data_IF_979590471643
#
_entry.id   IF_979590471643
#
_cell.length_a   1.000
_cell.length_b   1.000
_cell.length_c   1.000
_cell.angle_alpha   90.00
_cell.angle_beta   90.00
_cell.angle_gamma   90.00
#
_symmetry.space_group_name_H-M   'P 1'
#
loop_
_entity.id
_entity.type
_entity.pdbx_description
1 polymer ?
#
# COMPACT_ATOMS: atom_id res chain seq x y z
N UNK A 1 -13.79 -1.58 -24.39
CA UNK A 1 -13.24 -0.95 -25.58
C UNK A 1 -13.63 0.41 -25.31
N UNK A 2 -12.25 1.12 -25.65
CA UNK A 2 -11.87 2.46 -25.36
C UNK A 2 -13.08 3.23 -26.41
N UNK A 3 -13.79 4.36 -25.76
CA UNK A 3 -14.76 4.88 -26.78
C UNK A 3 -14.09 6.41 -27.26
N UNK A 4 -13.94 6.52 -28.34
CA UNK A 4 -13.22 7.51 -28.82
C UNK A 4 -14.65 8.21 -28.90
N UNK A 5 -13.93 9.54 -28.19
CA UNK A 5 -15.70 10.63 -27.71
C UNK A 5 -15.65 11.84 -28.70
N UNK A 6 -14.57 11.76 -29.43
CA UNK A 6 -14.82 12.56 -30.92
C UNK A 6 -16.13 11.84 -31.98
N UNK A 7 -15.56 10.84 -32.23
CA UNK A 7 -16.47 10.16 -33.15
C UNK A 7 -17.31 9.08 -32.71
N UNK A 8 -17.79 8.96 -31.65
CA UNK A 8 -18.44 8.06 -30.75
C UNK A 8 -18.30 6.84 -31.05
N UNK A 9 -17.28 6.26 -31.94
CA UNK A 9 -16.70 4.98 -32.51
C UNK A 9 -16.00 4.31 -31.01
N UNK A 10 -16.31 2.69 -31.19
CA UNK A 10 -15.74 2.05 -30.27
C UNK A 10 -14.40 1.50 -30.80
N UNK A 11 -13.13 1.24 -30.30
CA UNK A 11 -11.97 0.94 -30.32
C UNK A 11 -12.17 -0.67 -30.36
N UNK A 12 -11.20 -1.35 -30.22
CA UNK A 12 -11.10 -2.98 -29.80
C UNK A 12 -10.94 -3.06 -28.49
N UNK A 13 -11.64 -3.99 -27.91
CA UNK A 13 -11.50 -4.84 -26.62
C UNK A 13 -10.07 -5.07 -26.47
N UNK A 14 -10.04 -4.43 -24.63
CA UNK A 14 -8.27 -4.64 -24.37
C UNK A 14 -8.83 -5.18 -22.87
N UNK A 15 -7.76 -5.70 -22.51
CA UNK A 15 -7.59 -6.80 -20.99
C UNK A 15 -6.63 -5.86 -20.33
N UNK A 16 -7.52 -5.50 -19.27
CA UNK A 16 -7.15 -4.79 -18.27
C UNK A 16 -6.75 -5.22 -17.09
N UNK A 17 -7.21 -6.83 -17.03
CA UNK A 17 -6.71 -7.55 -15.99
C UNK A 17 -6.05 -8.76 -16.31
N UNK A 18 -5.40 -9.71 -15.72
CA UNK A 18 -4.82 -10.84 -15.17
C UNK A 18 -6.01 -11.94 -15.69
N UNK A 19 -7.42 -11.88 -16.15
CA UNK A 19 -7.96 -12.84 -15.96
C UNK A 19 -9.14 -12.69 -14.78
N UNK A 20 -9.07 -11.79 -14.08
CA UNK A 20 -10.18 -11.37 -12.93
C UNK A 20 -11.01 -10.35 -13.27
N UNK A 21 -11.91 -10.47 -11.89
CA UNK A 21 -12.68 -9.18 -12.14
C UNK A 21 -12.08 -8.20 -11.85
N UNK A 22 -12.40 -6.78 -12.58
CA UNK A 22 -11.67 -5.73 -12.11
C UNK A 22 -12.39 -4.98 -11.49
N UNK A 23 -12.57 -4.25 -10.28
CA UNK A 23 -13.08 -3.55 -9.58
C UNK A 23 -13.12 -2.40 -8.90
N UNK A 24 -12.10 -1.95 -9.17
CA UNK A 24 -11.57 -0.63 -9.55
C UNK A 24 -10.79 -0.16 -10.36
N UNK A 25 -10.58 1.08 -11.00
CA UNK A 25 -9.93 2.01 -12.05
C UNK A 25 -9.65 3.61 -11.74
N UNK A 26 -8.36 3.92 -11.52
CA UNK A 26 -8.19 5.48 -11.57
C UNK A 26 -6.67 5.63 -12.23
N UNK A 27 -7.04 6.97 -12.75
CA UNK A 27 -6.39 7.60 -13.73
C UNK A 27 -5.29 8.13 -12.97
N UNK A 28 -3.62 8.20 -13.22
CA UNK A 28 -2.92 9.50 -13.22
C UNK A 28 -3.02 10.40 -13.09
N UNK A 29 -2.96 11.71 -12.66
CA UNK A 29 -2.92 12.79 -12.73
C UNK A 29 -2.51 13.59 -13.76
N UNK A 30 -1.22 12.61 -14.39
CA UNK A 30 -0.37 12.71 -15.37
C UNK A 30 -1.14 12.36 -16.22
N UNK A 31 -1.99 12.04 -16.60
CA UNK A 31 -2.71 10.84 -17.91
C UNK A 31 -2.00 10.11 -18.46
N UNK A 32 -0.58 9.04 -17.75
CA UNK A 32 0.15 8.22 -18.18
C UNK A 32 -0.21 7.07 -17.72
N UNK A 33 -0.56 7.04 -16.59
CA UNK A 33 -0.86 5.50 -15.86
C UNK A 33 -2.06 5.09 -15.37
N UNK A 34 -2.61 3.88 -15.57
CA UNK A 34 -3.60 3.67 -14.48
C UNK A 34 -3.41 2.43 -13.83
N UNK A 35 -4.23 2.94 -12.28
CA UNK A 35 -4.49 1.54 -11.21
C UNK A 35 -5.36 0.79 -11.42
N UNK A 36 -5.09 -0.32 -11.98
CA UNK A 36 -6.06 -1.49 -11.99
C UNK A 36 -6.04 -2.36 -10.53
N UNK A 37 -7.57 -2.44 -9.96
CA UNK A 37 -7.38 -3.60 -9.21
C UNK A 37 -8.21 -4.84 -9.44
N UNK A 38 -7.65 -5.88 -9.45
CA UNK A 38 -8.78 -6.85 -9.57
C UNK A 38 -9.48 -7.97 -8.43
N UNK A 39 -10.07 -8.80 -8.69
CA UNK A 39 -10.17 -10.33 -7.74
C UNK A 39 -9.04 -10.97 -7.06
N UNK A 40 -8.97 -11.28 -5.69
CA UNK A 40 -7.52 -11.26 -5.14
C UNK A 40 -7.14 -10.45 -4.44
N UNK A 41 -7.53 -9.22 -4.19
CA UNK A 41 -6.66 -8.30 -4.23
C UNK A 41 -5.25 -7.33 -4.53
N UNK A 42 -5.23 -8.13 -5.49
CA UNK A 42 -3.96 -7.64 -6.93
C UNK A 42 -4.38 -6.40 -7.66
N UNK A 43 -3.31 -5.66 -7.11
CA UNK A 43 -3.35 -3.96 -8.08
C UNK A 43 -2.17 -4.15 -8.86
N UNK A 44 -2.37 -3.21 -10.24
CA UNK A 44 -1.40 -3.21 -10.90
C UNK A 44 -1.46 -1.75 -11.82
N UNK A 45 -0.55 -1.49 -12.42
CA UNK A 45 0.23 -0.46 -12.90
C UNK A 45 0.23 -0.76 -14.59
N UNK A 46 -0.76 0.11 -15.06
CA UNK A 46 -0.84 0.10 -16.48
C UNK A 46 -0.39 1.52 -17.13
N UNK A 47 0.20 1.64 -17.97
CA UNK A 47 0.74 2.76 -18.85
C UNK A 47 -0.37 2.64 -19.97
N UNK A 48 0.02 3.73 -20.61
CA UNK A 48 -1.14 4.01 -22.05
C UNK A 48 -0.65 2.82 -23.38
N UNK A 49 0.44 2.47 -23.24
CA UNK A 49 0.03 1.03 -24.19
C UNK A 49 -0.32 -0.10 -23.33
N UNK A 50 -1.38 -0.69 -23.88
CA UNK A 50 -1.85 -1.92 -22.58
C UNK A 50 -0.99 -2.86 -22.89
N UNK A 51 0.65 -3.34 -23.50
CA UNK A 51 1.36 -3.98 -22.96
C UNK A 51 2.49 -3.24 -21.71
N UNK A 52 2.09 -2.31 -22.08
CA UNK A 52 2.88 -1.77 -20.75
C UNK A 52 2.23 -1.56 -18.82
N UNK A 53 2.54 -3.06 -18.53
CA UNK A 53 1.64 -3.44 -17.23
C UNK A 53 2.66 -4.07 -16.38
N UNK A 54 2.46 -3.70 -14.94
CA UNK A 54 3.29 -4.47 -14.06
C UNK A 54 2.19 -4.82 -12.80
N UNK A 55 2.67 -5.49 -11.97
CA UNK A 55 1.94 -6.15 -10.69
C UNK A 55 2.91 -5.48 -9.93
N UNK A 56 1.83 -4.54 -9.10
CA UNK A 56 2.70 -3.79 -7.26
C UNK A 56 2.42 -5.15 -6.48
N UNK A 57 1.37 -5.77 -6.19
CA UNK A 57 1.03 -6.52 -5.29
C UNK A 57 -0.19 -6.99 -4.66
N UNK A 58 -0.41 -7.78 -3.93
CA UNK A 58 -1.57 -7.83 -3.29
C UNK A 58 -1.78 -6.53 -2.51
N UNK A 59 -3.01 -6.45 -1.36
CA UNK A 59 -3.66 -5.63 -0.38
C UNK A 59 -3.01 -4.32 -0.38
N UNK A 60 -3.16 -3.42 -1.39
CA UNK A 60 -2.45 -2.17 -1.66
C UNK A 60 -3.94 -1.27 -1.34
N UNK A 61 -5.07 -2.28 -1.37
CA UNK A 61 -6.35 -0.86 -0.99
C UNK A 61 -7.14 -1.06 -2.56
N UNK A 62 -8.39 -1.04 -1.67
CA UNK A 62 -9.74 -1.57 -2.28
C UNK A 62 -9.88 -0.14 -3.26
N UNK A 63 -9.52 0.98 -2.84
CA UNK A 63 -9.91 2.24 -3.24
C UNK A 63 -8.55 3.19 -3.79
N UNK A 64 -7.57 2.95 -4.61
CA UNK A 64 -6.36 4.03 -4.44
C UNK A 64 -6.88 4.88 -5.35
N UNK A 65 -6.44 5.66 -4.30
CA UNK A 65 -5.79 7.89 -5.16
C UNK A 65 -4.56 7.63 -5.19
N UNK A 66 -4.24 8.22 -6.44
CA UNK A 66 -3.32 8.68 -6.91
C UNK A 66 -2.50 9.98 -6.05
N UNK A 67 -1.36 10.50 -5.72
CA UNK A 67 -1.18 11.44 -5.44
C UNK A 67 -0.47 12.41 -6.23
N UNK A 68 -1.12 13.95 -6.11
CA UNK A 68 -0.68 14.30 -7.20
C UNK A 68 0.83 14.44 -8.12
N UNK A 69 1.88 13.91 -7.35
CA UNK A 69 2.76 13.24 -8.14
C UNK A 69 2.66 12.48 -9.53
N UNK A 70 1.79 11.84 -9.52
CA UNK A 70 1.45 10.50 -10.08
C UNK A 70 2.68 9.60 -9.83
N UNK A 71 3.41 9.89 -8.74
CA UNK A 71 4.42 8.14 -8.89
C UNK A 71 3.75 7.91 -7.28
N UNK A 72 3.41 8.43 -6.58
CA UNK A 72 2.56 7.58 -5.55
C UNK A 72 1.06 7.41 -5.33
N UNK A 73 0.93 6.40 -4.39
CA UNK A 73 -0.80 6.66 -4.41
C UNK A 73 -1.27 6.10 -2.72
N UNK A 74 -2.55 6.14 -2.15
CA UNK A 74 -2.41 5.85 -1.22
C UNK A 74 -3.84 4.66 -1.13
N UNK A 75 -4.01 3.62 -0.41
CA UNK A 75 -5.17 3.13 -0.79
C UNK A 75 -5.74 2.41 0.44
N UNK A 76 -7.03 2.31 0.58
CA UNK A 76 -7.26 1.93 2.01
C UNK A 76 -7.76 0.11 1.76
N UNK A 77 -7.50 -0.54 2.82
CA UNK A 77 -7.48 -1.66 2.87
C UNK A 77 -8.41 -2.47 4.04
N UNK A 78 -9.40 -3.06 3.96
CA UNK A 78 -10.22 -3.91 4.85
C UNK A 78 -9.36 -4.71 5.47
N UNK A 79 -8.88 -4.51 7.07
CA UNK A 79 -8.27 -4.89 8.16
C UNK A 79 -6.84 -4.83 8.11
N UNK A 80 -6.22 -3.86 7.35
CA UNK A 80 -4.74 -4.02 7.21
C UNK A 80 -4.29 -2.75 6.98
N UNK A 81 -5.57 -1.45 7.04
CA UNK A 81 -5.35 0.11 7.01
C UNK A 81 -4.99 0.33 5.31
N UNK A 82 -4.54 2.15 5.79
CA UNK A 82 -4.12 2.50 4.42
C UNK A 82 -2.95 2.78 4.04
N UNK A 83 -2.53 2.01 3.01
CA UNK A 83 -1.18 1.74 2.63
C UNK A 83 -0.85 2.88 1.58
N UNK A 84 0.32 3.50 2.18
CA UNK A 84 1.23 4.64 1.17
C UNK A 84 2.03 3.42 -0.19
N UNK A 85 1.71 3.73 -1.07
CA UNK A 85 2.96 3.15 -1.89
C UNK A 85 3.19 3.57 -3.07
N UNK A 86 4.24 3.94 -3.50
CA UNK A 86 5.73 4.36 -4.86
C UNK A 86 5.52 3.47 -5.87
N UNK A 87 4.83 3.55 -6.99
CA UNK A 87 4.80 3.00 -8.33
C UNK A 87 6.37 2.70 -8.79
N UNK A 88 6.81 3.75 -8.96
CA UNK A 88 8.23 4.27 -9.57
C UNK A 88 9.05 2.84 -8.61
N UNK A 89 8.99 2.69 -7.75
CA UNK A 89 10.26 1.80 -7.06
C UNK A 89 9.45 0.59 -6.42
N UNK A 90 8.44 0.54 -6.48
CA UNK A 90 7.54 -0.63 -6.29
C UNK A 90 6.94 -1.03 -4.84
N UNK A 91 7.63 0.01 -4.07
CA UNK A 91 7.23 -0.33 -2.65
C UNK A 91 6.23 0.39 -1.49
N UNK A 92 5.73 -0.42 -0.62
CA UNK A 92 5.23 0.29 0.08
C UNK A 92 5.92 1.12 0.98
N UNK A 93 5.32 2.50 1.58
CA UNK A 93 6.49 3.48 1.87
C UNK A 93 5.57 3.70 3.58
N UNK A 94 4.67 3.23 3.74
CA UNK A 94 3.74 3.13 4.78
C UNK A 94 2.62 2.46 5.12
N UNK A 95 2.59 2.46 6.45
CA UNK A 95 1.27 1.86 6.85
C UNK A 95 0.25 2.74 7.98
N UNK A 96 -0.83 3.40 7.44
CA UNK A 96 -1.68 4.10 8.57
C UNK A 96 -2.99 2.85 9.62
N UNK A 97 -2.62 2.82 10.44
CA UNK A 97 -3.77 2.63 11.29
C UNK A 97 -4.74 3.82 11.70
N UNK A 98 -5.91 4.34 11.36
CA UNK A 98 -6.62 5.70 11.49
C UNK A 98 -7.17 5.15 13.08
N UNK A 99 -7.55 4.04 13.03
CA UNK A 99 -8.25 3.82 14.18
C UNK A 99 -8.19 2.03 14.60
N UNK A 100 -7.73 2.31 15.99
CA UNK A 100 -7.45 1.09 17.04
C UNK A 100 -8.60 1.45 17.94
N UNK A 101 -8.02 0.31 18.88
CA UNK A 101 -9.36 0.11 19.90
C UNK A 101 -8.67 1.33 21.09
N UNK A 102 -9.00 1.95 21.78
CA UNK A 102 -9.15 2.91 22.66
C UNK A 102 -8.66 4.53 21.92
N UNK A 103 -8.80 4.48 21.21
CA UNK A 103 -8.84 6.17 20.29
C UNK A 103 -7.26 6.29 19.63
N UNK A 104 -7.01 4.72 19.87
CA UNK A 104 -5.21 4.76 19.41
C UNK A 104 -4.91 5.36 17.80
N UNK A 105 -4.46 5.50 17.06
CA UNK A 105 -3.99 5.53 15.86
C UNK A 105 -2.37 5.36 15.32
N UNK A 106 -1.70 4.20 14.63
CA UNK A 106 -0.04 3.98 14.54
C UNK A 106 -0.01 4.79 13.17
N UNK A 107 0.79 4.85 12.68
CA UNK A 107 1.49 4.98 11.43
C UNK A 107 3.10 4.48 11.60
N UNK A 108 3.24 3.04 10.78
CA UNK A 108 4.32 1.97 10.43
C UNK A 108 5.15 2.41 9.20
N UNK A 109 5.76 3.02 9.33
CA UNK A 109 7.30 2.72 8.41
C UNK A 109 7.53 1.39 8.07
N UNK A 110 8.30 1.17 6.73
CA UNK A 110 8.61 0.11 6.14
C UNK A 110 9.73 -0.65 6.50
N UNK A 111 10.51 -0.02 7.47
CA UNK A 111 11.93 -0.07 8.71
C UNK A 111 11.06 -1.25 9.96
N UNK A 112 9.85 -0.71 10.12
CA UNK A 112 9.37 -0.92 11.24
C UNK A 112 9.52 0.26 12.65
N UNK A 113 9.68 1.37 12.26
CA UNK A 113 9.69 1.98 12.97
C UNK A 113 8.28 2.90 13.23
N UNK A 114 7.84 3.44 13.95
CA UNK A 114 6.18 3.65 13.98
C UNK A 114 6.32 4.95 14.77
N UNK A 115 5.10 5.60 14.45
CA UNK A 115 4.52 6.76 15.62
C UNK A 115 3.18 6.88 15.24
N UNK A 116 2.61 6.94 16.81
CA UNK A 116 1.09 6.97 16.77
C UNK A 116 0.65 7.96 18.13
N UNK A 117 -0.47 7.71 18.50
CA UNK A 117 -1.23 7.91 19.54
C UNK A 117 -0.36 8.03 21.50
N UNK A 118 0.02 8.67 22.21
CA UNK A 118 0.35 7.99 23.29
C UNK A 118 -0.34 6.34 23.80
N UNK A 119 0.94 5.19 24.37
CA UNK A 119 0.29 4.56 24.79
C UNK A 119 -0.22 3.09 23.56
N UNK A 120 0.15 3.74 22.30
CA UNK A 120 -0.24 2.63 20.94
C UNK A 120 0.64 2.06 20.92
N UNK A 121 1.56 1.47 21.60
CA UNK A 121 2.85 0.24 21.67
C UNK A 121 1.81 -0.85 22.57
N UNK A 122 0.85 -0.64 23.27
CA UNK A 122 0.11 -1.59 24.18
C UNK A 122 -1.09 -2.11 22.89
N UNK A 123 -0.92 -2.23 21.42
CA UNK A 123 -1.58 -2.15 20.98
C UNK A 123 -0.93 -3.30 19.25
N UNK A 124 0.42 -3.44 19.61
CA UNK A 124 1.13 -4.49 18.77
C UNK A 124 2.39 -5.30 19.54
N UNK A 125 2.55 -6.21 18.87
CA UNK A 125 3.91 -6.59 18.71
C UNK A 125 4.45 -7.12 17.74
N UNK A 126 6.19 -7.27 18.40
CA UNK A 126 6.93 -7.34 17.16
C UNK A 126 6.96 -8.85 17.10
N UNK A 127 7.25 -9.86 16.07
CA UNK A 127 7.44 -11.38 16.08
C UNK A 127 8.67 -11.05 15.14
N UNK A 128 9.36 -11.81 15.81
CA UNK A 128 10.93 -12.31 15.55
C UNK A 128 10.78 -13.65 14.81
N UNK A 129 11.73 -13.93 13.92
CA UNK A 129 12.13 -15.13 13.21
C UNK A 129 13.17 -15.05 14.01
N UNK A 130 14.32 -16.11 14.80
CA UNK A 130 15.13 -16.55 15.23
C UNK A 130 16.04 -17.04 14.79
N UNK A 131 17.31 -16.98 15.04
CA UNK A 131 18.48 -17.97 14.70
C UNK A 131 18.21 -19.42 14.15
N UNK A 132 17.08 -19.98 15.41
CA UNK A 132 17.26 -21.53 15.58
C UNK A 132 15.81 -21.76 14.64
N UNK A 133 15.40 -21.13 14.14
CA UNK A 133 13.83 -21.13 13.21
C UNK A 133 12.69 -21.36 14.01
N UNK A 134 12.64 -20.85 15.03
CA UNK A 134 11.78 -20.70 16.45
C UNK A 134 11.16 -18.92 15.83
N UNK A 135 9.68 -18.80 15.81
CA UNK A 135 9.22 -17.72 16.02
C UNK A 135 8.87 -17.15 17.47
N UNK A 136 9.09 -15.95 17.89
CA UNK A 136 8.69 -15.33 19.01
C UNK A 136 8.32 -14.24 19.36
N UNK A 137 6.99 -13.37 20.07
CA UNK A 137 6.55 -12.75 20.04
C UNK A 137 7.16 -11.82 21.18
N UNK A 138 7.51 -10.78 21.18
CA UNK A 138 8.10 -9.17 21.78
C UNK A 138 6.80 -8.13 21.84
N UNK A 139 6.51 -7.70 22.98
CA UNK A 139 6.40 -6.02 23.37
C UNK A 139 7.40 -5.18 22.70
N UNK A 140 6.77 -3.94 22.55
CA UNK A 140 7.93 -2.92 21.92
C UNK A 140 9.05 -3.21 23.15
N UNK A 141 8.61 -2.62 24.08
CA UNK A 141 9.76 -2.99 24.94
C UNK A 141 10.71 -4.23 25.01
N UNK A 142 10.25 -4.86 24.94
CA UNK A 142 10.85 -6.23 25.05
C UNK A 142 11.96 -6.00 23.60
N UNK A 143 11.29 -5.89 22.43
CA UNK A 143 11.77 -6.17 21.40
C UNK A 143 13.05 -4.81 20.91
N UNK A 144 13.06 -4.30 21.72
CA UNK A 144 13.83 -3.00 22.03
C UNK A 144 15.18 -3.52 22.97
N UNK A 145 14.57 -4.03 23.86
CA UNK A 145 15.59 -4.99 24.80
C UNK A 145 16.91 -5.84 24.06
N UNK A 146 15.84 -6.69 23.70
CA UNK A 146 16.25 -8.22 23.01
C UNK A 146 16.94 -7.28 21.87
N UNK A 147 16.97 -6.91 21.24
CA UNK A 147 17.82 -6.72 19.50
C UNK A 147 18.05 -5.48 19.76
N UNK A 148 18.76 -4.56 21.03
CA UNK A 148 19.13 -3.06 20.59
C UNK A 148 18.50 -2.34 19.53
N UNK A 149 17.37 -2.50 19.49
CA UNK A 149 16.58 -1.66 18.56
C UNK A 149 15.84 -0.34 19.56
N UNK A 150 16.07 1.00 18.41
CA UNK A 150 15.78 1.79 18.79
C UNK A 150 14.69 2.88 17.87
N UNK A 151 13.13 2.92 18.39
CA UNK A 151 12.30 3.21 16.83
C UNK A 151 12.77 4.93 17.18
N UNK A 152 12.39 5.45 15.85
CA UNK A 152 12.61 6.56 15.47
C UNK A 152 11.53 7.21 14.66
N UNK A 153 10.25 8.04 15.49
CA UNK A 153 9.16 8.12 14.57
C UNK A 153 9.20 8.92 13.62
N UNK A 154 10.26 9.95 13.28
CA UNK A 154 10.45 10.66 12.31
C UNK A 154 11.02 9.39 10.81
N UNK A 155 11.05 8.28 10.82
CA UNK A 155 11.16 7.42 10.20
C UNK A 155 9.90 6.65 9.76
N UNK A 156 8.59 6.97 10.43
CA UNK A 156 7.31 6.80 10.37
C UNK A 156 6.31 7.05 9.55
N UNK A 157 6.70 7.43 7.85
CA UNK A 157 6.04 8.45 7.17
C UNK A 157 4.53 7.39 6.25
N UNK A 158 3.54 7.86 6.17
CA UNK A 158 3.13 7.34 5.34
C UNK A 158 3.40 7.49 4.09
N UNK A 159 3.45 8.42 3.26
CA UNK A 159 4.13 8.57 1.75
C UNK A 159 5.44 9.09 1.67
N UNK A 160 6.26 8.92 2.92
CA UNK A 160 7.59 9.23 2.74
C UNK A 160 7.77 10.37 2.67
N UNK A 161 9.27 10.60 2.25
CA UNK A 161 9.22 12.34 2.07
C UNK A 161 9.07 13.10 0.21
#
# INVERSE_FOLDING_TARGET
MPLDVETGTFGPMENFSNGNTVGFLNMSPDGQRLLAREGGNWTFVRGRDAQDRRLLGQHLGQTAQWHPDSRRFLGWEYGYGTVGFDVETNRRLGLLFPWLTGDHWLCLGPTGHYRGSPGVEDQFVYVAMLPDGSQRTYTPAEFAKQFNWKNDPEKAELLGK
#
